data_IF_177473015127
#
_entry.id   IF_177473015127
#
_cell.length_a   1.000
_cell.length_b   1.000
_cell.length_c   1.000
_cell.angle_alpha   90.00
_cell.angle_beta   90.00
_cell.angle_gamma   90.00
#
_symmetry.space_group_name_H-M   'P 1'
#
loop_
_entity.id
_entity.type
_entity.pdbx_description
1 polymer ?
#
# COMPACT_ATOMS: atom_id res chain seq x y z
N UNK A 1 -10.00 -16.43 31.78
CA UNK A 1 -8.61 -16.65 30.53
C UNK A 1 -9.15 -16.79 29.42
N UNK A 2 -8.77 -15.76 28.53
CA UNK A 2 -8.36 -14.22 28.13
C UNK A 2 -9.40 -13.55 26.98
N UNK A 3 -9.83 -12.63 27.09
CA UNK A 3 -9.61 -11.18 27.00
C UNK A 3 -9.82 -11.19 25.62
N UNK A 4 -10.62 -10.23 24.71
CA UNK A 4 -11.04 -9.76 23.49
C UNK A 4 -9.92 -9.20 22.76
N UNK A 5 -9.71 -9.45 21.49
CA UNK A 5 -9.40 -8.66 20.76
C UNK A 5 -10.80 -7.98 19.70
N UNK A 6 -11.37 -6.95 20.14
CA UNK A 6 -12.32 -6.04 19.41
C UNK A 6 -11.03 -5.39 18.59
N UNK A 7 -10.80 -6.11 17.38
CA UNK A 7 -10.10 -4.99 16.13
C UNK A 7 -11.16 -3.72 15.47
N UNK A 8 -10.45 -2.70 16.26
CA UNK A 8 -11.82 -1.28 15.63
C UNK A 8 -11.65 -1.43 14.20
N UNK A 9 -13.27 -1.41 14.17
CA UNK A 9 -14.01 -1.37 13.08
C UNK A 9 -13.69 -0.08 12.63
N UNK A 10 -12.51 0.91 12.76
CA UNK A 10 -12.87 2.28 12.59
C UNK A 10 -12.12 2.67 11.02
N UNK A 11 -14.10 3.23 10.29
CA UNK A 11 -13.29 4.39 9.61
C UNK A 11 -12.88 3.91 8.19
N UNK A 12 -13.59 3.67 6.95
CA UNK A 12 -13.40 4.79 6.06
C UNK A 12 -14.33 4.80 5.25
N UNK A 13 -14.97 5.75 4.50
CA UNK A 13 -15.21 6.77 3.35
C UNK A 13 -15.07 5.35 1.99
N UNK A 14 -15.03 5.26 0.93
CA UNK A 14 -14.75 4.74 -0.27
C UNK A 14 -13.59 6.16 -0.08
N UNK A 15 -12.47 5.91 0.52
CA UNK A 15 -10.84 6.47 -0.15
C UNK A 15 -10.68 6.33 -0.92
N UNK A 16 -10.71 6.64 -1.88
CA UNK A 16 -10.29 6.75 -3.01
C UNK A 16 -8.67 6.57 -3.13
N UNK A 17 -7.78 5.00 -2.73
CA UNK A 17 -6.75 4.66 -2.81
C UNK A 17 -6.42 4.51 -4.58
N UNK A 18 -5.69 4.92 -5.18
CA UNK A 18 -4.97 4.90 -6.28
C UNK A 18 -4.00 3.23 -6.12
N UNK A 19 -3.95 2.58 -7.04
CA UNK A 19 -2.49 1.29 -6.65
C UNK A 19 -1.10 2.50 -6.85
N UNK A 20 -0.35 2.11 -6.27
CA UNK A 20 0.93 3.06 -5.93
C UNK A 20 1.91 2.59 -7.44
N UNK A 21 1.58 3.65 -7.70
CA UNK A 21 2.45 3.34 -9.15
C UNK A 21 4.02 2.86 -9.31
N UNK A 22 4.90 3.07 -8.29
CA UNK A 22 6.09 2.36 -8.15
C UNK A 22 6.26 0.73 -8.28
N UNK A 23 5.35 0.67 -7.27
CA UNK A 23 5.03 -1.38 -7.12
C UNK A 23 4.11 -1.41 -7.93
N UNK A 24 3.85 -1.25 -8.61
CA UNK A 24 2.04 -1.31 -9.33
C UNK A 24 1.14 -2.15 -8.36
N UNK A 25 0.89 -1.59 -7.71
CA UNK A 25 -0.17 -2.00 -6.14
C UNK A 25 0.75 -3.53 -5.10
N UNK A 26 2.24 -3.76 -5.61
CA UNK A 26 2.17 -4.57 -4.77
C UNK A 26 3.01 -4.68 -3.59
N UNK A 27 2.88 -3.44 -2.99
CA UNK A 27 3.20 -2.88 -1.85
C UNK A 27 5.06 -3.17 -1.64
N UNK A 28 5.90 -4.17 -2.58
CA UNK A 28 6.70 -3.85 -2.29
C UNK A 28 7.77 -4.06 -3.89
N UNK A 29 8.97 -3.87 -3.53
CA UNK A 29 9.94 -3.83 -5.10
C UNK A 29 10.57 -5.26 -5.14
N UNK A 30 10.46 -5.96 -6.12
CA UNK A 30 11.61 -7.13 -6.48
C UNK A 30 13.02 -6.66 -7.14
N UNK A 31 13.77 -6.77 -6.05
CA UNK A 31 15.23 -6.58 -6.94
C UNK A 31 15.77 -8.21 -7.90
N UNK A 32 15.93 -7.77 -8.88
CA UNK A 32 16.55 -9.20 -10.04
C UNK A 32 17.53 -8.94 -10.29
N UNK A 33 18.60 -10.43 -10.08
CA UNK A 33 19.93 -10.12 -11.03
C UNK A 33 19.75 -10.20 -12.19
N UNK A 34 21.17 -10.37 -12.65
CA UNK A 34 21.74 -10.12 -14.38
C UNK A 34 20.71 -10.95 -14.93
N UNK A 35 20.54 -12.35 -14.05
CA UNK A 35 20.02 -13.38 -14.48
C UNK A 35 18.92 -13.46 -14.54
N UNK A 36 17.67 -12.43 -14.29
CA UNK A 36 16.16 -11.99 -13.68
C UNK A 36 15.83 -12.75 -12.93
N UNK A 37 16.52 -13.86 -11.91
CA UNK A 37 16.24 -14.34 -10.76
C UNK A 37 15.85 -13.48 -9.67
N UNK A 38 14.40 -13.78 -8.78
CA UNK A 38 14.70 -12.26 -8.20
C UNK A 38 15.39 -12.69 -6.57
N UNK A 39 15.99 -12.13 -6.12
CA UNK A 39 16.86 -12.51 -5.03
C UNK A 39 16.44 -11.88 -3.35
N UNK A 40 15.58 -10.80 -3.93
CA UNK A 40 15.09 -9.58 -2.47
C UNK A 40 13.77 -9.16 -2.94
N UNK A 41 12.64 -9.12 -1.93
CA UNK A 41 11.35 -8.33 -2.51
C UNK A 41 12.16 -7.14 -1.21
N UNK A 42 11.85 -6.06 -1.64
CA UNK A 42 12.10 -4.75 -0.22
C UNK A 42 10.95 -3.87 -0.46
N UNK A 43 10.49 -3.57 1.14
CA UNK A 43 9.13 -2.85 0.96
C UNK A 43 9.19 -1.40 0.19
N UNK A 44 8.10 -1.77 -0.55
CA UNK A 44 8.40 -0.40 -1.35
C UNK A 44 8.30 1.23 -0.44
N UNK A 45 9.47 2.00 -0.90
CA UNK A 45 9.43 3.39 0.12
C UNK A 45 7.91 4.35 -0.16
N UNK A 46 7.49 4.06 -1.25
CA UNK A 46 6.69 5.02 -2.06
C UNK A 46 4.94 5.02 -1.16
N UNK A 47 4.54 3.81 -1.00
CA UNK A 47 3.57 3.13 -0.07
C UNK A 47 3.47 2.34 0.97
N UNK A 48 5.01 2.42 1.51
CA UNK A 48 5.48 1.72 2.99
C UNK A 48 4.86 0.57 3.40
N UNK A 49 4.41 0.12 2.10
CA UNK A 49 4.02 -1.46 2.10
C UNK A 49 2.74 -1.74 1.82
N UNK A 50 1.81 -0.76 1.80
CA UNK A 50 0.33 -0.86 1.97
C UNK A 50 -0.25 -0.63 0.37
N UNK A 51 0.82 -0.98 -0.86
CA UNK A 51 0.22 -1.29 -2.05
C UNK A 51 -0.61 0.21 -3.07
N UNK A 52 -0.88 0.94 -1.99
CA UNK A 52 -2.02 2.17 -2.15
C UNK A 52 -1.46 3.28 -1.66
N UNK A 53 -2.27 4.19 -2.65
CA UNK A 53 -1.31 5.85 -2.55
C UNK A 53 -3.07 6.65 -2.39
N UNK A 54 -3.05 7.12 -0.92
CA UNK A 54 -4.34 7.58 -0.38
C UNK A 54 -4.51 8.87 -1.37
N UNK A 55 -5.56 9.37 -2.11
CA UNK A 55 -6.22 10.18 -2.55
C UNK A 55 -6.83 11.10 -2.04
N UNK A 56 -6.26 12.44 -1.23
CA UNK A 56 -7.62 13.18 -0.93
C UNK A 56 -8.19 13.99 -2.23
N UNK A 57 -8.89 14.03 -2.57
CA UNK A 57 -9.73 14.37 -3.89
C UNK A 57 -9.86 15.79 -2.87
N UNK A 58 -9.27 16.28 -2.48
CA UNK A 58 -9.39 17.91 -2.26
C UNK A 58 -10.46 18.52 -4.02
N UNK A 59 -11.67 18.47 -3.78
CA UNK A 59 -12.53 19.34 -5.09
C UNK A 59 -12.11 20.50 -4.60
N UNK A 60 -11.37 21.43 -5.23
CA UNK A 60 -11.43 22.40 -6.02
C UNK A 60 -12.68 22.75 -5.92
N UNK A 61 -13.69 23.41 -5.75
CA UNK A 61 -14.92 24.09 -6.40
C UNK A 61 -14.64 25.34 -6.66
N UNK A 62 -14.38 25.56 -8.24
CA UNK A 62 -14.13 27.32 -8.38
C UNK A 62 -15.13 27.23 -9.64
#
# INVERSE_FOLDING_TARGET
MSEKLEGDRLSSLPQKSKPCHHCEGKGYIELRDCSGEIQREENCSYCKGTGEIEIDISIKYT
#
